data_IF_416767062875
#
_entry.id   IF_416767062875
#
_cell.length_a   1.000
_cell.length_b   1.000
_cell.length_c   1.000
_cell.angle_alpha   90.00
_cell.angle_beta   90.00
_cell.angle_gamma   90.00
#
_symmetry.space_group_name_H-M   'P 1'
#
loop_
_entity.id
_entity.type
_entity.pdbx_description
1 polymer ?
#
# COMPACT_ATOMS: atom_id res chain seq x y z
N UNK A 1 23.82 2.64 9.75
CA UNK A 1 23.25 3.86 8.76
C UNK A 1 21.58 2.80 8.75
N UNK A 2 20.70 3.99 8.22
CA UNK A 2 19.59 3.61 7.70
C UNK A 2 19.95 2.99 6.71
N UNK A 3 18.62 1.81 6.27
CA UNK A 3 18.59 1.16 4.66
C UNK A 3 16.97 1.32 3.90
N UNK A 4 17.51 1.44 2.84
CA UNK A 4 16.23 1.14 2.16
C UNK A 4 16.24 1.03 1.15
N UNK A 5 14.97 0.34 0.51
CA UNK A 5 14.59 -0.74 -0.12
C UNK A 5 13.50 -0.28 -0.80
N UNK A 6 13.32 -0.77 -2.02
CA UNK A 6 12.40 -0.29 -3.33
C UNK A 6 11.98 -1.58 -3.59
N UNK A 7 11.12 -2.36 -3.49
CA UNK A 7 10.32 -3.75 -3.53
C UNK A 7 9.52 -3.76 -4.61
N UNK A 8 9.48 -4.22 -5.67
CA UNK A 8 8.22 -4.74 -6.10
C UNK A 8 6.92 -5.71 -6.08
N UNK A 9 6.44 -5.68 -4.76
CA UNK A 9 5.35 -6.90 -4.16
C UNK A 9 4.79 -7.30 -5.40
N UNK A 10 4.71 -8.94 -5.45
CA UNK A 10 3.85 -9.66 -6.09
C UNK A 10 2.72 -9.95 -6.02
N UNK A 11 1.78 -10.12 -6.74
CA UNK A 11 0.49 -10.58 -6.08
C UNK A 11 0.50 -11.71 -5.39
N UNK A 12 -0.29 -11.91 -4.10
CA UNK A 12 -0.56 -12.67 -3.02
C UNK A 12 0.23 -13.06 -2.29
N UNK A 13 0.92 -12.18 -1.94
CA UNK A 13 2.17 -11.67 -0.85
C UNK A 13 1.38 -10.92 0.20
N UNK A 14 1.32 -11.38 1.47
CA UNK A 14 1.62 -10.40 2.49
C UNK A 14 2.66 -8.98 2.79
N UNK A 15 2.58 -7.74 2.99
CA UNK A 15 2.78 -6.88 3.66
C UNK A 15 3.46 -6.85 5.08
N UNK A 16 3.63 -8.08 5.16
CA UNK A 16 4.22 -8.54 6.86
C UNK A 16 5.49 -9.53 6.63
N UNK A 17 6.45 -9.74 7.80
CA UNK A 17 6.88 -10.97 7.77
C UNK A 17 7.19 -12.07 8.19
N UNK A 18 5.95 -11.97 9.37
CA UNK A 18 5.18 -12.98 9.69
C UNK A 18 3.99 -13.60 9.53
N UNK A 19 3.90 -14.55 9.14
CA UNK A 19 2.67 -15.40 8.79
C UNK A 19 2.05 -15.76 9.90
N UNK A 20 -0.21 -15.14 9.98
CA UNK A 20 -0.35 -15.67 10.46
C UNK A 20 -1.05 -16.79 10.50
N UNK A 21 -0.99 -17.46 9.01
CA UNK A 21 -1.81 -18.78 9.00
C UNK A 21 -0.64 -19.80 8.33
N UNK A 22 -0.84 -21.18 8.17
CA UNK A 22 -0.11 -21.29 7.17
C UNK A 22 -0.05 -21.34 5.43
N UNK A 23 1.02 -21.41 4.87
CA UNK A 23 0.52 -21.06 3.56
C UNK A 23 0.45 -19.82 3.13
N UNK A 24 0.30 -18.76 3.92
CA UNK A 24 0.43 -17.03 3.60
C UNK A 24 1.97 -17.11 2.82
N UNK A 25 2.12 -16.42 2.00
CA UNK A 25 3.11 -15.99 1.45
C UNK A 25 3.29 -14.56 1.98
N UNK A 26 4.59 -14.12 2.51
CA UNK A 26 5.23 -13.09 3.24
C UNK A 26 6.58 -12.60 2.35
N UNK A 27 7.02 -11.21 3.29
CA UNK A 27 8.33 -10.72 2.83
C UNK A 27 8.93 -11.58 3.16
N UNK A 28 9.10 -12.75 4.12
CA UNK A 28 10.00 -12.95 4.47
C UNK A 28 11.00 -13.93 3.73
N UNK A 29 10.07 -14.55 2.22
CA UNK A 29 10.65 -15.25 1.24
C UNK A 29 11.67 -14.28 0.58
N UNK A 30 11.67 -12.98 0.67
CA UNK A 30 12.66 -11.94 -0.61
C UNK A 30 13.66 -11.77 0.37
N UNK A 31 14.43 -12.47 1.32
CA UNK A 31 15.77 -12.51 1.83
C UNK A 31 15.88 -10.95 2.58
N UNK A 32 15.16 -10.31 2.60
CA UNK A 32 15.55 -8.59 3.90
C UNK A 32 16.15 -9.27 4.91
N UNK A 33 17.28 -7.75 4.88
CA UNK A 33 18.21 -8.22 6.50
C UNK A 33 17.04 -7.61 7.43
N UNK A 34 17.30 -8.37 8.61
CA UNK A 34 16.47 -8.17 10.03
C UNK A 34 16.30 -6.71 10.28
N UNK A 35 15.33 -6.59 10.80
CA UNK A 35 14.68 -5.19 11.43
C UNK A 35 14.51 -4.05 10.55
N UNK A 36 14.36 -4.73 9.46
CA UNK A 36 13.40 -3.95 8.32
C UNK A 36 12.46 -4.32 7.77
N UNK A 37 11.40 -2.73 7.63
CA UNK A 37 10.13 -3.24 8.05
C UNK A 37 9.39 -2.11 6.73
N UNK A 38 8.02 -2.73 6.15
CA UNK A 38 7.34 -2.41 5.23
C UNK A 38 6.78 -1.21 5.56
N UNK A 39 7.07 0.15 4.75
CA UNK A 39 6.45 1.29 4.67
C UNK A 39 5.19 1.74 4.22
N UNK A 40 4.03 1.36 5.60
CA UNK A 40 2.64 1.48 4.83
C UNK A 40 2.63 -0.75 4.54
N UNK A 41 0.99 -1.12 3.75
CA UNK A 41 0.80 -1.97 3.43
C UNK A 41 0.38 -1.73 2.19
N UNK A 42 0.67 -2.84 0.94
CA UNK A 42 -0.21 -3.11 0.04
C UNK A 42 -0.91 -4.09 0.42
N UNK A 43 -2.32 -4.13 0.27
CA UNK A 43 -3.53 -5.29 0.20
C UNK A 43 -2.78 -7.13 -0.61
N UNK A 44 -3.30 -7.95 0.11
CA UNK A 44 -2.42 -9.34 -0.46
C UNK A 44 -2.48 -9.48 -1.89
N UNK A 45 -4.25 -8.95 -2.09
CA UNK A 45 -4.00 -9.00 -3.71
C UNK A 45 -3.64 -7.76 -4.96
N UNK A 46 -3.26 -6.91 -4.03
CA UNK A 46 -2.54 -5.55 -4.85
C UNK A 46 -1.19 -5.75 -5.09
N UNK A 47 -0.40 -5.16 -5.88
CA UNK A 47 1.20 -5.49 -6.19
C UNK A 47 1.66 -4.02 -6.64
N UNK A 48 2.98 -4.11 -6.84
CA UNK A 48 3.89 -2.71 -7.01
C UNK A 48 4.46 -2.14 -5.75
N UNK A 49 5.22 -1.08 -6.02
CA UNK A 49 5.70 -0.68 -5.10
C UNK A 49 5.63 -0.53 -3.73
N UNK A 50 6.75 -1.04 -3.03
CA UNK A 50 6.84 -1.20 -1.53
C UNK A 50 7.91 -1.08 -1.07
N UNK A 51 7.91 0.31 -0.36
CA UNK A 51 9.21 0.59 0.37
C UNK A 51 9.65 -0.04 1.97
N UNK A 52 10.40 -0.60 1.79
CA UNK A 52 11.09 -1.16 2.80
C UNK A 52 12.32 -0.25 3.45
N UNK A 53 11.87 -0.12 5.14
CA UNK A 53 13.46 0.49 5.57
C UNK A 53 13.55 0.20 7.22
N UNK A 54 15.05 0.46 7.76
CA UNK A 54 14.74 0.57 9.63
C UNK A 54 14.39 1.91 9.90
N UNK A 55 13.94 2.84 9.26
CA UNK A 55 14.06 4.67 9.51
C UNK A 55 12.92 4.68 9.81
N UNK A 56 12.56 4.44 11.08
CA UNK A 56 11.39 5.29 12.04
C UNK A 56 10.92 6.68 11.13
N UNK A 57 12.17 7.65 11.20
CA UNK A 57 11.67 8.55 10.77
C UNK A 57 10.97 8.46 9.44
N UNK A 58 11.46 8.29 7.89
CA UNK A 58 10.73 8.26 6.92
C UNK A 58 9.53 7.34 6.94
N UNK A 59 9.72 6.33 7.72
CA UNK A 59 8.16 5.70 8.22
C UNK A 59 6.84 6.32 8.29
N UNK A 60 7.33 7.02 9.27
CA UNK A 60 6.45 7.77 9.84
C UNK A 60 6.10 9.19 8.98
N UNK A 61 7.15 9.89 8.29
CA UNK A 61 6.94 10.96 7.70
C UNK A 61 5.90 10.52 6.26
N UNK A 62 6.26 9.38 5.57
CA UNK A 62 5.91 8.66 4.41
C UNK A 62 3.94 8.15 4.96
N UNK A 63 4.01 8.00 6.53
CA UNK A 63 2.60 7.06 6.36
C UNK A 63 1.58 7.99 7.25
N UNK A 64 2.48 8.96 7.66
CA UNK A 64 1.38 10.17 8.83
C UNK A 64 0.22 10.59 7.77
N UNK A 65 -1.40 10.62 8.20
CA UNK A 65 -1.99 11.31 7.16
C UNK A 65 -1.79 13.18 6.88
N UNK A 66 -1.23 14.04 7.99
CA UNK A 66 -0.86 14.85 8.39
C UNK A 66 -0.20 15.36 7.04
N UNK A 67 0.80 14.92 6.28
CA UNK A 67 1.89 15.29 5.68
C UNK A 67 1.62 14.72 3.93
N UNK A 68 0.15 14.38 3.75
CA UNK A 68 -0.48 14.39 2.51
C UNK A 68 0.75 13.63 1.30
N UNK A 69 1.22 12.70 1.47
CA UNK A 69 2.23 12.43 0.21
C UNK A 69 1.19 11.70 -0.56
N UNK A 70 1.30 12.17 -1.79
CA UNK A 70 0.85 11.57 -3.35
C UNK A 70 1.49 10.21 -3.42
N UNK A 71 0.12 9.27 -3.50
CA UNK A 71 0.16 7.79 -4.28
C UNK A 71 -0.50 7.36 -5.45
N UNK A 72 0.10 6.92 -6.16
CA UNK A 72 -0.35 6.83 -7.98
C UNK A 72 -0.57 5.22 -8.20
N UNK A 73 -1.45 4.58 -8.71
CA UNK A 73 -2.11 3.32 -8.55
C UNK A 73 -2.09 3.14 -10.10
N UNK A 74 -1.91 2.63 -10.49
CA UNK A 74 -2.39 1.67 -12.18
C UNK A 74 -3.79 0.86 -11.50
N UNK A 75 -4.87 1.38 -11.80
CA UNK A 75 -6.69 0.22 -11.33
C UNK A 75 -6.81 -0.42 -12.53
N UNK A 76 -6.98 -1.81 -12.88
CA UNK A 76 -7.27 -2.40 -13.69
C UNK A 76 -9.35 -2.70 -13.19
N UNK A 77 -10.19 -2.09 -14.09
CA UNK A 77 -11.54 -1.89 -13.76
C UNK A 77 -12.43 -3.06 -14.76
N UNK A 78 -13.30 -3.37 -14.22
CA UNK A 78 -14.21 -4.32 -15.44
C UNK A 78 -14.95 -3.06 -16.10
N UNK A 79 -15.33 -3.21 -17.44
CA UNK A 79 -15.78 -2.01 -17.99
C UNK A 79 -15.32 -1.32 -18.72
N UNK A 80 -15.95 0.06 -18.95
CA UNK A 80 -15.00 0.83 -19.96
C UNK A 80 -15.67 2.14 -18.66
N UNK A 81 -14.84 2.64 -17.75
CA UNK A 81 -15.67 4.26 -17.70
C UNK A 81 -15.81 4.66 -18.33
N UNK A 82 -16.87 5.59 -18.29
CA UNK A 82 -16.97 7.51 -19.24
C UNK A 82 -17.02 8.36 -18.64
N UNK A 83 -16.78 9.33 -19.30
CA UNK A 83 -16.38 10.43 -19.03
C UNK A 83 -16.66 11.16 -17.49
N UNK A 84 -17.87 10.97 -17.34
CA UNK A 84 -19.05 11.35 -16.06
C UNK A 84 -18.33 10.76 -14.84
N UNK A 85 -18.01 9.52 -15.23
CA UNK A 85 -17.83 8.43 -13.81
C UNK A 85 -16.44 9.00 -13.83
N UNK A 86 -15.44 9.21 -14.93
CA UNK A 86 -14.16 9.95 -14.24
C UNK A 86 -14.20 11.30 -13.87
N UNK A 87 -14.95 11.91 -14.19
CA UNK A 87 -15.13 13.07 -13.50
C UNK A 87 -15.62 13.49 -11.99
N UNK A 88 -16.51 12.03 -11.34
CA UNK A 88 -17.35 12.25 -10.38
C UNK A 88 -15.91 11.69 -9.48
N UNK A 89 -15.18 10.64 -10.17
CA UNK A 89 -13.43 10.14 -9.56
C UNK A 89 -12.93 11.71 -9.20
N UNK A 90 -12.90 11.83 -10.00
CA UNK A 90 -11.55 13.25 -9.35
C UNK A 90 -12.49 14.15 -8.51
N UNK A 91 -13.49 14.38 -8.71
CA UNK A 91 -14.13 15.81 -7.71
C UNK A 91 -14.63 15.09 -6.57
N UNK A 92 -14.42 13.82 -5.91
CA UNK A 92 -14.81 12.76 -5.09
C UNK A 92 -15.65 12.04 -5.13
N UNK A 93 -15.60 10.77 -4.16
CA UNK A 93 -16.80 9.69 -4.46
C UNK A 93 -16.96 10.09 -2.62
N UNK A 94 -18.45 9.85 -2.32
CA UNK A 94 -18.96 8.87 -0.83
C UNK A 94 -18.52 7.89 -1.14
N UNK A 95 -17.83 7.72 0.65
CA UNK A 95 -17.26 6.27 0.63
C UNK A 95 -17.59 5.85 2.04
N UNK A 96 -17.79 4.79 2.71
CA UNK A 96 -17.52 4.89 3.99
C UNK A 96 -16.47 4.70 4.70
N UNK A 97 -15.39 4.86 5.40
CA UNK A 97 -14.40 4.29 6.24
C UNK A 97 -14.58 3.94 7.99
N UNK A 98 -14.90 2.71 7.99
CA UNK A 98 -14.89 1.75 8.75
C UNK A 98 -16.80 2.41 9.17
N UNK A 99 -17.41 2.38 10.59
CA UNK A 99 -18.95 3.07 10.21
C UNK A 99 -19.03 4.48 9.80
N UNK A 100 -18.23 5.28 9.40
CA UNK A 100 -18.53 6.46 9.02
C UNK A 100 -18.24 6.78 7.98
N UNK A 101 -19.53 7.95 7.05
CA UNK A 101 -19.28 8.54 5.88
C UNK A 101 -17.83 9.35 5.59
N UNK A 102 -17.37 9.13 4.33
CA UNK A 102 -16.31 10.35 4.06
C UNK A 102 -16.12 10.33 2.55
N UNK A 103 -15.75 11.73 2.41
CA UNK A 103 -15.78 11.42 0.42
C UNK A 103 -14.72 11.82 0.26
N UNK A 104 -13.99 11.39 -0.69
CA UNK A 104 -12.81 11.31 -0.88
C UNK A 104 -12.09 13.01 -1.35
#
# INVERSE_FOLDING_TARGET
>A
MPRYFVFYKPYGVLSQFTAEVEGQRTLAEFGFPPEVYPVGRLDRDSEGLLLLTDDKRLNHRLLNPAFRHRRTYLAQVEGLPDTEALERLRRGVGIRVGKKPYTT
#
